data_IF_189940441824
#
_entry.id   IF_189940441824
#
_cell.length_a   1.000
_cell.length_b   1.000
_cell.length_c   1.000
_cell.angle_alpha   90.00
_cell.angle_beta   90.00
_cell.angle_gamma   90.00
#
_symmetry.space_group_name_H-M   'P 1'
#
loop_
_entity.id
_entity.type
_entity.pdbx_description
1 polymer ?
#
# COMPACT_ATOMS: atom_id res chain seq x y z
N UNK A 1 7.64 -8.64 -5.90
CA UNK A 1 8.97 -8.19 -6.15
C UNK A 1 8.96 -6.60 -6.24
N UNK A 2 9.57 -5.56 -5.03
CA UNK A 2 9.99 -4.41 -4.84
C UNK A 2 10.59 -4.29 -6.38
N UNK A 3 9.97 -3.57 -7.53
CA UNK A 3 10.54 -3.32 -8.46
C UNK A 3 11.19 -2.06 -8.47
N UNK A 4 10.65 -1.06 -7.27
CA UNK A 4 11.50 0.60 -7.21
C UNK A 4 12.63 0.78 -6.07
N UNK A 5 13.13 -0.86 -5.80
CA UNK A 5 14.04 -0.70 -4.47
C UNK A 5 15.12 -0.18 -4.78
N UNK A 6 15.50 0.84 -4.50
CA UNK A 6 17.15 2.00 -4.73
C UNK A 6 17.12 2.70 -5.90
N UNK A 7 15.89 3.00 -6.62
CA UNK A 7 15.59 4.00 -7.28
C UNK A 7 14.44 4.45 -7.82
N UNK A 8 13.07 4.36 -6.58
CA UNK A 8 12.42 5.01 -7.28
C UNK A 8 12.69 7.01 -6.93
N UNK A 9 13.01 7.28 -5.84
CA UNK A 9 13.97 8.06 -5.10
C UNK A 9 15.09 9.20 -6.77
N UNK A 10 15.17 7.66 -7.37
CA UNK A 10 16.30 8.97 -8.85
C UNK A 10 15.15 8.64 -9.98
N UNK A 11 14.01 8.01 -9.82
CA UNK A 11 13.19 8.28 -10.97
C UNK A 11 13.51 6.67 -12.56
N UNK A 12 14.13 6.38 -11.79
CA UNK A 12 14.70 4.60 -12.52
C UNK A 12 14.28 3.44 -11.95
N UNK A 13 14.30 2.49 -12.66
CA UNK A 13 14.00 1.14 -12.70
C UNK A 13 15.71 0.40 -12.24
N UNK A 14 16.59 0.08 -11.37
CA UNK A 14 17.38 -0.47 -11.17
C UNK A 14 17.44 -1.90 -12.32
N UNK A 15 19.11 -1.89 -12.81
CA UNK A 15 18.66 -3.54 -13.66
C UNK A 15 18.59 -4.35 -13.05
N UNK A 16 18.99 -4.59 -11.95
CA UNK A 16 18.68 -6.03 -11.00
C UNK A 16 17.35 -6.32 -10.83
N UNK A 17 16.74 -4.75 -10.79
CA UNK A 17 15.17 -4.80 -10.43
C UNK A 17 14.30 -5.14 -11.64
N UNK A 18 14.63 -4.78 -12.87
CA UNK A 18 14.00 -5.23 -14.24
C UNK A 18 14.44 -6.64 -14.10
N UNK A 19 15.34 -7.36 -14.18
CA UNK A 19 16.06 -8.31 -14.05
C UNK A 19 14.94 -9.55 -13.00
N UNK A 20 14.82 -8.93 -12.30
CA UNK A 20 13.55 -10.08 -11.00
C UNK A 20 12.39 -9.86 -11.48
N UNK A 21 12.04 -8.40 -11.87
CA UNK A 21 10.24 -7.92 -12.49
C UNK A 21 10.22 -9.14 -13.76
N UNK A 22 11.03 -9.44 -14.45
CA UNK A 22 11.13 -10.22 -15.50
C UNK A 22 11.23 -11.29 -15.64
N UNK A 23 11.92 -11.94 -14.42
CA UNK A 23 11.56 -13.51 -13.38
C UNK A 23 10.10 -14.09 -12.93
N UNK A 24 9.79 -12.44 -12.23
CA UNK A 24 8.77 -12.76 -11.41
C UNK A 24 7.34 -12.66 -12.74
N UNK A 25 7.39 -12.44 -13.80
CA UNK A 25 6.19 -12.42 -15.09
C UNK A 25 6.58 -13.64 -15.58
N UNK A 26 7.15 -14.24 -15.81
CA UNK A 26 8.27 -15.48 -16.12
C UNK A 26 6.70 -17.01 -15.57
N UNK A 27 7.63 -16.54 -14.03
CA UNK A 27 6.80 -17.52 -13.26
C UNK A 27 5.09 -17.22 -13.60
N UNK A 28 4.75 -16.29 -13.27
CA UNK A 28 3.12 -15.93 -13.18
C UNK A 28 2.71 -16.31 -15.20
N UNK A 29 3.37 -16.37 -15.97
CA UNK A 29 3.05 -16.67 -17.38
C UNK A 29 2.99 -18.17 -16.97
N UNK A 30 3.62 -19.14 -16.60
CA UNK A 30 3.15 -20.35 -16.01
C UNK A 30 2.13 -20.70 -15.06
N UNK A 31 1.74 -19.93 -14.17
CA UNK A 31 0.62 -20.41 -14.16
C UNK A 31 -0.52 -19.79 -14.43
N UNK A 32 -0.39 -18.60 -15.24
CA UNK A 32 -1.80 -18.33 -16.30
C UNK A 32 -1.74 -19.37 -16.81
N UNK A 33 -0.93 -20.39 -17.80
CA UNK A 33 -1.18 -21.36 -18.57
C UNK A 33 -2.09 -22.03 -18.04
N UNK A 34 -1.66 -22.70 -17.12
CA UNK A 34 -2.48 -23.99 -16.34
C UNK A 34 -3.66 -23.45 -15.82
N UNK A 35 -4.18 -22.37 -16.00
CA UNK A 35 -5.75 -21.88 -15.79
C UNK A 35 -6.14 -21.63 -16.80
N UNK A 36 -5.45 -21.80 -18.23
CA UNK A 36 -6.42 -21.66 -19.35
C UNK A 36 -6.81 -20.41 -19.99
N UNK A 37 -6.60 -19.24 -19.10
CA UNK A 37 -6.92 -17.93 -19.34
C UNK A 37 -6.70 -17.15 -20.74
N UNK A 38 -7.97 -17.06 -21.16
CA UNK A 38 -8.12 -16.64 -22.21
C UNK A 38 -7.83 -14.83 -22.35
N UNK A 39 -7.82 -13.81 -21.83
CA UNK A 39 -7.27 -12.65 -21.51
C UNK A 39 -6.10 -12.23 -20.67
N UNK A 40 -5.28 -11.52 -20.45
CA UNK A 40 -4.49 -10.85 -19.76
C UNK A 40 -3.75 -9.56 -19.70
N UNK A 41 -3.98 -8.67 -18.52
CA UNK A 41 -3.69 -7.40 -18.61
C UNK A 41 -2.77 -7.54 -17.52
N UNK A 42 -1.91 -6.99 -17.88
CA UNK A 42 -0.49 -6.69 -17.24
C UNK A 42 -0.18 -5.18 -16.96
N UNK A 43 -0.59 -4.46 -15.83
CA UNK A 43 -1.00 -3.39 -15.00
C UNK A 43 0.31 -3.09 -14.20
N UNK A 44 1.07 -1.56 -14.59
CA UNK A 44 1.76 -1.09 -13.64
C UNK A 44 1.22 -0.05 -13.20
N UNK A 45 2.05 0.61 -11.99
CA UNK A 45 1.72 1.90 -11.44
C UNK A 45 3.07 2.77 -10.75
N UNK A 46 2.91 3.35 -9.60
CA UNK A 46 3.84 4.64 -9.62
C UNK A 46 5.46 3.91 -9.85
N UNK A 47 5.87 2.92 -9.81
CA UNK A 47 7.36 2.67 -9.60
C UNK A 47 7.75 2.58 -11.17
N UNK A 48 6.71 2.15 -12.28
CA UNK A 48 7.13 2.32 -13.67
C UNK A 48 6.28 3.42 -14.28
N UNK A 49 5.44 3.98 -13.59
CA UNK A 49 4.88 5.35 -13.94
C UNK A 49 5.81 6.58 -13.99
N UNK A 50 6.87 6.91 -12.84
CA UNK A 50 7.93 7.81 -12.44
C UNK A 50 8.88 7.21 -13.25
N UNK A 51 9.45 6.15 -12.90
CA UNK A 51 10.38 5.70 -14.08
C UNK A 51 10.97 6.23 -15.46
N UNK A 52 12.04 6.81 -15.48
CA UNK A 52 12.22 7.30 -17.04
C UNK A 52 12.88 6.15 -17.51
N UNK A 53 13.09 4.96 -17.42
CA UNK A 53 13.58 4.15 -18.22
C UNK A 53 12.47 2.56 -18.12
N UNK A 54 11.09 3.50 -17.58
CA UNK A 54 10.41 2.22 -17.76
C UNK A 54 9.93 1.27 -18.52
N UNK A 55 10.34 1.74 -20.18
CA UNK A 55 10.62 1.27 -21.46
C UNK A 55 11.37 0.06 -21.57
N UNK A 56 12.47 -0.31 -20.64
CA UNK A 56 13.41 -1.18 -20.32
C UNK A 56 12.84 -2.35 -20.37
N UNK A 57 11.62 -2.25 -19.00
CA UNK A 57 11.39 -3.09 -18.32
C UNK A 57 9.89 -3.44 -19.71
N UNK A 58 9.02 -2.87 -19.92
CA UNK A 58 8.03 -2.80 -20.76
C UNK A 58 8.44 -3.40 -22.36
N UNK A 59 9.10 -3.35 -22.92
CA UNK A 59 9.99 -3.74 -23.90
C UNK A 59 10.62 -5.34 -23.52
N UNK A 60 10.69 -5.42 -22.69
CA UNK A 60 11.51 -6.67 -22.30
C UNK A 60 10.35 -7.54 -21.97
N UNK A 61 9.44 -7.36 -21.01
CA UNK A 61 8.13 -8.23 -20.85
C UNK A 61 7.51 -8.71 -22.31
N UNK A 62 7.41 -7.67 -23.10
CA UNK A 62 7.05 -7.89 -24.16
C UNK A 62 7.49 -8.55 -25.53
N UNK A 63 8.67 -8.61 -25.44
CA UNK A 63 9.52 -9.65 -26.45
C UNK A 63 10.00 -11.03 -25.78
N UNK A 64 9.75 -10.67 -24.50
CA UNK A 64 10.39 -12.49 -23.88
C UNK A 64 9.30 -12.98 -23.85
N UNK A 65 7.61 -12.52 -23.17
CA UNK A 65 6.43 -12.78 -22.98
C UNK A 65 5.07 -12.57 -23.63
N UNK A 66 5.64 -11.80 -24.46
CA UNK A 66 4.38 -11.41 -25.36
C UNK A 66 3.02 -10.57 -24.49
N UNK A 67 3.31 -10.27 -23.94
CA UNK A 67 2.28 -9.08 -22.51
C UNK A 67 2.82 -7.57 -22.93
N UNK A 68 1.88 -6.94 -23.33
CA UNK A 68 2.04 -5.28 -23.46
C UNK A 68 0.99 -4.87 -22.02
N UNK A 69 2.41 -4.45 -21.03
CA UNK A 69 2.47 -3.64 -19.96
C UNK A 69 1.57 -2.35 -20.23
N UNK A 70 0.71 -1.91 -19.35
CA UNK A 70 0.03 -0.93 -19.62
C UNK A 70 0.20 0.15 -18.39
N UNK A 71 0.68 1.34 -17.98
CA UNK A 71 0.99 2.04 -17.18
C UNK A 71 -0.15 2.72 -17.30
N UNK A 72 -0.94 2.67 -16.30
CA UNK A 72 -1.77 3.93 -15.96
C UNK A 72 -1.45 4.88 -14.94
N UNK A 73 -2.32 6.00 -15.13
CA UNK A 73 -2.25 7.31 -14.63
C UNK A 73 -2.60 6.91 -13.10
N UNK A 74 -2.18 8.10 -11.73
CA UNK A 74 -2.86 7.77 -10.56
C UNK A 74 -4.02 8.15 -10.29
N UNK A 75 -4.92 8.58 -11.69
CA UNK A 75 -6.36 9.20 -11.25
C UNK A 75 -6.83 7.55 -11.85
N UNK A 76 -6.48 6.79 -12.58
CA UNK A 76 -7.58 5.83 -13.13
C UNK A 76 -6.83 4.36 -12.01
N UNK A 77 -6.11 4.86 -11.31
CA UNK A 77 -5.62 3.78 -9.87
C UNK A 77 -6.01 4.11 -9.42
N UNK A 78 -6.39 5.29 -8.74
CA UNK A 78 -7.82 5.50 -7.82
C UNK A 78 -8.90 5.15 -7.58
N UNK A 79 -9.44 5.58 -9.13
CA UNK A 79 -10.86 4.72 -9.77
C UNK A 79 -10.72 3.44 -9.45
N UNK A 80 -9.72 1.94 -10.05
CA UNK A 80 -10.07 1.25 -10.18
C UNK A 80 -9.50 0.67 -8.34
N UNK A 81 -9.31 1.41 -7.18
CA UNK A 81 -9.08 1.29 -5.96
C UNK A 81 -10.68 1.17 -5.49
N UNK A 82 -10.96 2.13 -6.18
CA UNK A 82 -12.42 2.95 -5.41
C UNK A 82 -13.49 1.02 -5.72
N UNK A 83 -13.86 1.08 -7.15
CA UNK A 83 -14.27 -0.09 -7.99
C UNK A 83 -14.09 -1.15 -6.94
N UNK A 84 -12.90 -1.48 -6.74
CA UNK A 84 -12.62 -2.83 -5.94
C UNK A 84 -12.75 -2.76 -4.34
N UNK A 85 -13.09 -1.37 -3.42
CA UNK A 85 -13.42 -1.50 -2.48
C UNK A 85 -15.26 -1.39 -2.59
N UNK A 86 -15.69 -0.43 -3.64
CA UNK A 86 -16.99 -0.82 -3.36
C UNK A 86 -17.66 -1.95 -4.36
N UNK A 87 -16.88 -2.75 -4.20
CA UNK A 87 -17.33 -4.05 -4.56
C UNK A 87 -17.54 -5.19 -3.05
N UNK A 88 -16.76 -4.46 -2.27
CA UNK A 88 -16.27 -5.23 -0.56
C UNK A 88 -17.13 -4.41 0.53
N UNK A 89 -17.35 -3.37 0.19
CA UNK A 89 -17.47 -2.11 1.35
C UNK A 89 -19.01 -1.78 0.41
N UNK A 90 -20.03 -1.56 1.57
CA UNK A 90 -21.56 -0.44 0.90
C UNK A 90 -21.69 0.22 1.69
N UNK A 91 -21.47 1.64 2.35
CA UNK A 91 -21.72 2.50 3.28
C UNK A 91 -22.98 2.87 2.79
N UNK A 92 -23.85 2.70 4.66
CA UNK A 92 -24.71 3.40 5.27
C UNK A 92 -25.58 4.72 4.31
N UNK A 93 -26.30 5.21 3.91
CA UNK A 93 -26.92 6.28 3.22
C UNK A 93 -26.37 7.11 4.57
N UNK A 94 -25.62 8.70 3.60
CA UNK A 94 -25.28 9.54 4.44
C UNK A 94 -23.46 9.21 5.05
N UNK A 95 -23.14 8.11 4.89
CA UNK A 95 -22.17 7.73 5.11
C UNK A 95 -21.35 8.39 4.27
N UNK A 96 -20.43 9.04 4.93
CA UNK A 96 -19.05 9.78 3.73
C UNK A 96 -17.93 8.39 4.29
N UNK A 97 -16.83 7.74 3.25
CA UNK A 97 -16.27 7.29 3.30
C UNK A 97 -14.89 7.19 2.49
N UNK A 98 -13.54 7.51 3.38
CA UNK A 98 -11.90 7.86 3.18
C UNK A 98 -11.66 6.27 2.52
N UNK A 99 -11.20 6.02 1.56
CA UNK A 99 -10.53 4.78 1.20
C UNK A 99 -9.06 5.44 0.64
N UNK A 100 -8.09 4.58 1.62
CA UNK A 100 -6.70 5.10 1.77
C UNK A 100 -6.04 3.45 1.66
N UNK A 101 -5.73 3.67 0.05
CA UNK A 101 -4.77 2.45 -0.61
C UNK A 101 -3.29 2.84 -0.10
N UNK A 102 -1.85 2.07 0.28
CA UNK A 102 -0.88 2.40 0.73
C UNK A 102 -0.17 1.95 -0.28
N UNK A 103 0.38 2.38 -1.33
CA UNK A 103 1.29 1.19 -1.87
C UNK A 103 2.58 1.57 -1.52
N UNK A 104 3.64 1.35 -2.49
CA UNK A 104 5.49 1.41 -2.32
C UNK A 104 5.81 2.69 -3.03
N UNK A 105 5.22 2.95 -3.76
CA UNK A 105 5.31 4.24 -4.52
C UNK A 105 4.60 5.29 -3.84
N UNK A 106 3.28 4.95 -4.11
CA UNK A 106 2.23 6.15 -4.32
C UNK A 106 1.15 5.68 -3.01
N UNK A 107 0.52 6.81 -2.78
CA UNK A 107 -1.19 6.33 -1.91
C UNK A 107 -2.34 6.95 -2.58
N UNK A 108 -3.22 6.55 -2.58
CA UNK A 108 -4.07 6.64 -3.44
C UNK A 108 -5.50 7.05 -1.85
N UNK A 109 -6.12 8.09 -2.39
CA UNK A 109 -6.81 8.78 -1.04
C UNK A 109 -8.36 8.98 -2.22
N UNK A 110 -9.78 8.05 -1.84
CA UNK A 110 -10.60 8.29 -2.13
C UNK A 110 -11.58 8.34 -1.30
N UNK A 111 -12.71 9.76 -1.80
CA UNK A 111 -13.64 10.45 -1.05
C UNK A 111 -14.92 10.45 -1.44
N UNK A 112 -15.60 9.55 -0.86
CA UNK A 112 -16.84 8.84 -1.29
C UNK A 112 -18.25 8.09 -0.53
N UNK A 113 -19.01 8.08 -1.27
CA UNK A 113 -20.71 7.78 -0.23
C UNK A 113 -20.98 6.94 -0.88
N UNK A 114 -22.59 6.39 -0.74
CA UNK A 114 -23.20 5.05 -1.56
C UNK A 114 -23.72 6.10 -2.80
N UNK A 115 -23.57 7.20 -3.21
CA UNK A 115 -23.42 7.96 -4.62
C UNK A 115 -22.94 8.18 -5.72
N UNK A 116 -21.46 8.70 -5.21
CA UNK A 116 -20.79 9.27 -5.72
C UNK A 116 -19.43 9.02 -5.80
N UNK A 117 -18.40 9.06 -5.99
CA UNK A 117 -16.65 9.28 -5.66
C UNK A 117 -16.55 10.88 -5.56
N UNK A 118 -16.84 11.54 -4.33
CA UNK A 118 -16.57 12.99 -4.36
C UNK A 118 -15.43 13.68 -4.33
N UNK A 119 -13.96 12.65 -4.02
CA UNK A 119 -12.61 13.36 -4.59
C UNK A 119 -11.94 12.16 -4.67
N UNK A 120 -10.92 12.20 -5.24
CA UNK A 120 -10.00 11.14 -5.74
C UNK A 120 -8.61 11.48 -5.68
N UNK A 121 -7.72 11.07 -5.72
CA UNK A 121 -5.98 11.59 -5.74
C UNK A 121 -5.23 10.58 -5.57
N UNK A 122 -3.98 10.69 -6.55
CA UNK A 122 -3.14 9.25 -5.85
C UNK A 122 -1.88 10.55 -5.87
N UNK A 123 -1.15 10.43 -4.54
CA UNK A 123 0.23 10.91 -3.79
C UNK A 123 1.05 10.56 -4.32
N UNK A 124 2.13 10.62 -4.46
CA UNK A 124 3.61 10.26 -4.89
C UNK A 124 4.32 10.12 -3.13
N UNK A 125 3.35 9.53 -2.36
CA UNK A 125 3.98 8.95 -1.03
C UNK A 125 3.17 7.68 -0.71
N UNK A 126 4.58 6.59 -1.15
CA UNK A 126 4.61 5.21 -0.35
C UNK A 126 5.77 4.79 0.26
N UNK A 127 5.58 3.84 0.45
CA UNK A 127 6.33 3.41 2.13
C UNK A 127 7.53 3.02 1.58
N UNK A 128 7.98 2.47 0.52
CA UNK A 128 9.51 2.54 0.04
C UNK A 128 10.21 4.19 -0.33
N UNK A 129 9.06 4.98 -1.13
CA UNK A 129 9.45 5.70 -1.31
C UNK A 129 9.64 6.53 -0.09
N UNK A 130 9.19 6.87 0.77
CA UNK A 130 9.58 7.59 2.02
C UNK A 130 10.52 6.84 3.11
N UNK A 131 10.51 5.25 2.76
CA UNK A 131 12.03 5.09 3.24
C UNK A 131 13.33 5.35 2.40
N UNK A 132 12.99 5.92 1.02
CA UNK A 132 14.10 5.80 0.59
C UNK A 132 14.67 7.58 0.91
N UNK A 133 13.68 8.50 1.14
CA UNK A 133 13.90 9.88 1.24
C UNK A 133 14.73 9.82 2.55
N UNK A 134 13.86 9.32 3.62
CA UNK A 134 13.93 9.75 5.01
C UNK A 134 15.11 8.93 5.54
N UNK A 135 15.56 7.97 5.21
CA UNK A 135 16.75 6.42 5.42
C UNK A 135 16.96 6.71 6.92
N UNK A 136 16.05 6.23 7.80
CA UNK A 136 15.93 5.92 9.17
C UNK A 136 17.04 5.24 9.18
N UNK A 137 18.00 5.19 9.99
CA UNK A 137 19.22 4.18 10.30
C UNK A 137 18.72 3.98 12.20
N UNK A 138 18.58 2.54 12.01
CA UNK A 138 18.32 1.77 13.31
C UNK A 138 16.81 1.75 13.56
N UNK A 139 16.15 2.59 14.69
CA UNK A 139 15.29 2.88 15.14
C UNK A 139 14.46 3.50 14.25
N UNK A 140 13.27 3.80 14.17
CA UNK A 140 12.22 4.66 13.81
C UNK A 140 12.08 5.63 14.61
N UNK A 141 11.53 5.69 15.58
CA UNK A 141 11.17 6.41 16.58
C UNK A 141 9.82 7.54 16.39
N UNK A 142 10.04 7.96 17.64
CA UNK A 142 9.02 9.73 17.50
C UNK A 142 9.28 10.53 16.98
N UNK A 143 11.02 10.82 16.63
CA UNK A 143 11.80 11.56 15.63
C UNK A 143 11.66 11.85 14.50
N UNK A 144 11.43 10.16 13.89
CA UNK A 144 11.40 9.82 12.60
C UNK A 144 10.35 10.40 12.37
N UNK A 145 8.85 10.04 12.83
CA UNK A 145 7.76 10.73 12.71
C UNK A 145 7.40 12.53 12.78
N UNK A 146 8.06 12.91 13.61
CA UNK A 146 8.22 14.64 13.28
C UNK A 146 8.83 14.88 11.98
N UNK A 147 9.98 14.32 12.20
CA UNK A 147 10.64 14.67 10.65
C UNK A 147 10.08 14.44 9.38
N UNK A 148 9.12 13.60 9.21
CA UNK A 148 8.25 13.02 8.28
C UNK A 148 6.88 14.14 7.48
N UNK A 149 6.44 14.37 9.56
CA UNK A 149 5.10 14.99 9.05
C UNK A 149 5.08 16.40 8.41
N UNK A 150 5.69 17.58 8.58
CA UNK A 150 5.85 18.62 7.46
C UNK A 150 5.70 17.87 5.82
N UNK A 151 6.34 17.31 5.34
CA UNK A 151 6.73 16.89 4.45
C UNK A 151 5.07 16.32 4.12
N UNK A 152 4.39 15.29 4.94
CA UNK A 152 3.04 14.75 5.02
C UNK A 152 2.25 16.00 5.06
N UNK A 153 2.63 16.72 5.60
CA UNK A 153 1.55 18.09 5.53
C UNK A 153 1.71 18.84 4.14
N UNK A 154 3.14 18.79 3.95
CA UNK A 154 2.57 19.66 2.46
C UNK A 154 2.25 18.73 1.09
N UNK A 155 2.45 17.76 1.20
CA UNK A 155 2.29 16.72 0.01
C UNK A 155 0.68 16.52 0.47
N UNK A 156 -0.06 16.30 1.39
CA UNK A 156 -1.16 15.90 1.33
C UNK A 156 -2.07 16.89 2.17
N UNK A 157 -1.73 18.59 1.87
CA UNK A 157 -2.45 19.54 1.53
C UNK A 157 -3.58 19.55 0.75
N UNK A 158 -3.67 18.56 -0.86
CA UNK A 158 -5.11 18.57 -0.87
C UNK A 158 -5.94 17.95 -0.63
N UNK A 159 -5.65 16.54 0.20
CA UNK A 159 -6.63 15.70 0.55
C UNK A 159 -7.28 16.54 2.59
N UNK A 160 -5.99 17.31 2.98
CA UNK A 160 -7.21 18.09 4.11
C UNK A 160 -7.93 19.68 3.77
N UNK A 161 -7.79 19.61 2.47
CA UNK A 161 -8.67 20.63 1.72
C UNK A 161 -10.07 19.90 1.68
N UNK A 162 -9.82 18.46 0.89
CA UNK A 162 -10.51 17.82 0.29
C UNK A 162 -11.62 17.86 1.78
N UNK A 163 -10.70 17.08 3.20
CA UNK A 163 -11.44 17.02 4.35
C UNK A 163 -12.09 17.97 4.97
N UNK A 164 -11.77 18.95 4.82
CA UNK A 164 -12.30 20.38 5.55
C UNK A 164 -14.09 20.61 4.79
N UNK A 165 -14.05 20.18 3.72
CA UNK A 165 -15.38 20.45 3.17
C UNK A 165 -16.58 19.37 3.11
N UNK A 166 -15.65 17.85 3.27
CA UNK A 166 -16.68 16.94 3.30
C UNK A 166 -15.62 15.87 4.48
N UNK A 167 -16.19 15.72 6.15
CA UNK A 167 -15.59 14.64 6.83
C UNK A 167 -16.34 13.40 6.50
N UNK A 168 -15.35 12.41 6.31
CA UNK A 168 -15.28 10.84 6.51
C UNK A 168 -15.76 10.12 7.46
N UNK A 169 -16.49 9.54 7.69
CA UNK A 169 -16.90 8.56 9.48
C UNK A 169 -16.01 7.49 9.02
N UNK A 170 -15.92 7.16 8.20
CA UNK A 170 -15.31 5.26 8.14
C UNK A 170 -14.22 5.72 7.17
N UNK A 171 -13.22 5.27 7.59
CA UNK A 171 -11.76 4.92 7.12
C UNK A 171 -11.94 3.48 6.47
N UNK A 172 -11.47 3.19 5.15
CA UNK A 172 -11.37 1.56 4.41
C UNK A 172 -10.04 1.64 4.14
N UNK A 173 -9.67 0.70 4.40
CA UNK A 173 -7.72 0.56 4.17
C UNK A 173 -7.51 -0.48 3.46
N UNK A 174 -6.94 -0.28 2.17
CA UNK A 174 -6.86 -1.35 1.42
C UNK A 174 -5.12 -1.82 1.25
N UNK A 175 -4.69 -2.98 0.38
CA UNK A 175 -3.51 -3.46 0.17
C UNK A 175 -2.67 -3.92 1.53
N UNK A 176 -1.65 -4.23 1.81
CA UNK A 176 -0.55 -5.61 2.37
C UNK A 176 -0.40 -4.45 3.28
N UNK A 177 -0.27 -3.47 3.81
CA UNK A 177 -0.20 -2.11 4.68
C UNK A 177 -1.12 -2.63 5.58
N UNK A 178 -2.95 -2.61 5.42
CA UNK A 178 -3.55 -2.63 6.25
C UNK A 178 -3.63 -4.32 6.67
N UNK A 179 -3.37 -5.41 6.12
CA UNK A 179 -3.54 -6.33 6.55
C UNK A 179 -2.55 -6.85 7.10
N UNK A 180 -1.46 -5.94 7.59
CA UNK A 180 -0.01 -6.29 8.34
C UNK A 180 -1.27 -5.25 9.78
N UNK A 181 -1.58 -4.25 9.48
CA UNK A 181 -2.20 -3.52 10.91
C UNK A 181 -3.01 -4.95 11.33
N UNK A 182 -4.03 -5.12 10.18
CA UNK A 182 -5.15 -6.47 10.77
C UNK A 182 -4.55 -7.43 11.58
N UNK A 183 -3.80 -8.09 11.37
CA UNK A 183 -2.56 -9.37 11.77
C UNK A 183 -2.39 -9.02 13.35
N UNK A 184 -1.63 -7.34 13.08
CA UNK A 184 -0.92 -7.58 14.77
C UNK A 184 -2.12 -6.87 15.32
N UNK A 185 -3.02 -6.47 15.36
CA UNK A 185 -4.01 -5.65 16.47
C UNK A 185 -4.77 -7.34 16.72
N UNK A 186 -4.86 -8.25 15.86
CA UNK A 186 -5.13 -9.62 15.76
C UNK A 186 -4.35 -10.68 16.84
N UNK A 187 -2.63 -10.34 16.50
CA UNK A 187 -1.84 -11.12 17.69
C UNK A 187 -1.89 -10.23 19.06
N UNK A 188 -1.93 -9.44 19.32
CA UNK A 188 -2.41 -8.20 20.57
C UNK A 188 -3.29 -9.20 21.69
N UNK A 189 -4.54 -9.44 21.08
CA UNK A 189 -5.55 -10.25 21.45
C UNK A 189 -5.69 -11.28 22.14
N UNK A 190 -4.78 -12.22 21.11
CA UNK A 190 -4.46 -13.55 21.77
C UNK A 190 -3.45 -13.95 23.03
N UNK A 191 -3.87 -14.36 23.58
CA UNK A 191 -2.51 -15.04 24.40
C UNK A 191 -1.17 -16.13 23.64
N UNK A 192 -0.18 -15.94 23.88
CA UNK A 192 0.69 -16.41 22.68
C UNK A 192 1.27 -18.00 22.29
N UNK A 193 -0.22 -18.68 22.79
CA UNK A 193 -0.10 -19.86 22.27
C UNK A 193 -0.46 -20.47 21.03
N UNK A 194 -1.51 -19.77 20.15
CA UNK A 194 -2.29 -19.81 19.17
C UNK A 194 -1.38 -18.87 17.80
N UNK A 195 -0.40 -19.87 17.19
CA UNK A 195 -0.14 -19.27 15.92
C UNK A 195 -1.41 -18.86 14.81
N UNK A 196 -1.56 -18.10 14.39
CA UNK A 196 -2.50 -17.67 13.36
C UNK A 196 -2.37 -18.47 12.08
N UNK A 197 -2.91 -19.87 11.69
CA UNK A 197 -3.17 -20.09 10.68
C UNK A 197 -3.49 -19.22 9.70
N UNK A 198 -2.91 -19.25 8.10
CA UNK A 198 -3.37 -18.42 7.38
C UNK A 198 -4.63 -18.94 6.81
N UNK A 199 -5.67 -18.94 7.20
CA UNK A 199 -7.15 -19.36 6.56
C UNK A 199 -7.07 -19.14 5.28
N UNK A 200 -7.21 -19.82 4.24
CA UNK A 200 -7.69 -19.24 3.10
C UNK A 200 -8.62 -18.18 3.38
N UNK A 201 -8.39 -16.83 2.50
CA UNK A 201 -9.09 -15.40 2.46
C UNK A 201 -10.55 -16.04 1.75
N UNK A 202 -11.79 -16.00 2.42
CA UNK A 202 -12.90 -16.23 1.43
C UNK A 202 -12.86 -14.50 0.96
N UNK A 203 -12.76 -14.18 -0.45
CA UNK A 203 -12.93 -12.89 -0.91
C UNK A 203 -14.38 -12.33 -0.64
N UNK A 204 -15.08 -11.65 0.26
CA UNK A 204 -15.90 -10.63 0.17
C UNK A 204 -16.63 -10.41 1.82
N UNK A 205 -15.11 -10.20 2.92
CA UNK A 205 -15.42 -10.17 3.80
C UNK A 205 -14.33 -8.62 4.10
N UNK A 206 -14.91 -7.29 4.90
CA UNK A 206 -14.46 -6.65 5.23
C UNK A 206 -14.09 -6.98 6.77
N UNK A 207 -12.75 -7.31 6.82
CA UNK A 207 -12.32 -7.17 8.45
C UNK A 207 -12.02 -5.86 9.35
N UNK A 208 -12.33 -5.43 10.23
CA UNK A 208 -12.34 -4.07 11.01
C UNK A 208 -11.07 -4.30 11.86
N UNK A 209 -10.38 -2.94 11.89
CA UNK A 209 -9.43 -3.26 12.97
C UNK A 209 -10.17 -1.87 13.86
N UNK A 210 -9.90 -2.32 14.87
CA UNK A 210 -9.44 -1.40 16.46
C UNK A 210 -8.83 -0.58 16.25
N UNK A 211 -9.55 0.80 16.60
CA UNK A 211 -8.96 2.13 16.17
C UNK A 211 -7.73 2.10 17.76
N UNK A 212 -8.37 1.96 18.85
CA UNK A 212 -7.31 1.95 20.22
C UNK A 212 -6.19 0.45 19.90
N UNK A 213 -6.78 -0.07 19.13
CA UNK A 213 -5.16 -1.60 19.39
C UNK A 213 -4.39 -0.95 18.03
N UNK A 214 -5.06 -0.49 17.01
CA UNK A 214 -4.12 0.34 15.74
C UNK A 214 -3.30 1.40 16.37
N UNK A 215 -3.52 2.21 17.49
CA UNK A 215 -2.51 2.65 17.97
C UNK A 215 -2.08 2.70 18.83
N UNK A 216 -2.06 1.09 19.99
CA UNK A 216 -1.27 0.46 20.34
C UNK A 216 0.05 -0.12 19.20
N UNK A 217 -0.70 -0.71 18.84
CA UNK A 217 0.20 -1.60 17.62
C UNK A 217 1.42 -0.34 16.75
N UNK A 218 0.47 0.59 16.25
CA UNK A 218 1.16 1.63 15.38
C UNK A 218 2.90 2.11 17.15
N UNK A 219 2.30 3.09 18.28
CA UNK A 219 3.38 2.73 18.93
C UNK A 219 4.42 1.32 19.07
N UNK A 220 3.84 0.50 19.14
CA UNK A 220 5.28 -0.74 18.89
C UNK A 220 5.91 -0.84 17.93
N UNK A 221 5.30 -0.59 16.51
CA UNK A 221 5.67 -0.53 15.23
C UNK A 221 6.95 0.47 15.08
N UNK A 222 6.72 1.65 15.72
CA UNK A 222 7.55 3.00 15.68
C UNK A 222 8.69 2.37 16.26
N UNK A 223 8.59 2.06 17.71
CA UNK A 223 9.34 2.32 19.16
C UNK A 223 10.47 0.88 18.83
N UNK A 224 10.05 0.21 17.88
CA UNK A 224 10.82 -1.34 17.98
C UNK A 224 11.94 -1.24 16.88
N UNK A 225 12.99 -2.20 16.97
CA UNK A 225 14.18 -1.71 15.71
C UNK A 225 13.46 -2.72 14.81
N UNK A 226 14.29 -3.07 13.85
CA UNK A 226 13.90 -3.87 12.45
C UNK A 226 13.89 -5.38 13.07
N UNK A 227 14.62 -5.76 14.24
CA UNK A 227 14.90 -7.05 14.35
C UNK A 227 13.50 -7.68 15.62
N UNK A 228 13.12 -6.26 15.96
CA UNK A 228 12.06 -6.80 17.38
C UNK A 228 10.76 -6.87 16.32
N UNK A 229 10.36 -5.90 15.24
CA UNK A 229 9.46 -6.08 14.09
C UNK A 229 9.44 -7.24 13.99
N UNK A 230 10.42 -7.55 13.16
CA UNK A 230 10.71 -9.53 12.50
C UNK A 230 9.88 -10.43 13.49
N UNK A 231 10.40 -9.75 15.10
CA UNK A 231 9.68 -11.07 16.04
C UNK A 231 8.45 -10.51 16.66
N UNK A 232 7.64 -9.86 15.88
CA UNK A 232 6.46 -9.22 16.41
C UNK A 232 5.45 -10.40 16.08
N UNK A 233 4.44 -11.28 16.60
CA UNK A 233 3.39 -12.21 15.86
C UNK A 233 2.70 -11.43 15.53
N UNK A 234 2.41 -12.13 13.97
CA UNK A 234 1.73 -11.52 12.74
C UNK A 234 2.32 -10.25 11.64
N UNK A 235 3.51 -10.38 12.12
CA UNK A 235 4.23 -9.41 11.57
C UNK A 235 5.00 -10.13 9.83
N UNK A 236 4.24 -10.27 8.85
CA UNK A 236 5.18 -10.36 7.65
C UNK A 236 6.57 -10.02 7.37
N UNK A 237 7.79 -10.68 6.84
CA UNK A 237 8.93 -10.69 7.46
C UNK A 237 9.69 -9.36 6.25
N UNK A 238 8.97 -9.67 4.83
CA UNK A 238 9.07 -8.50 3.95
C UNK A 238 8.73 -7.29 4.48
N UNK A 239 7.45 -6.85 5.02
CA UNK A 239 6.85 -6.15 5.75
C UNK A 239 7.26 -5.46 6.73
N UNK A 240 8.28 -5.90 7.84
CA UNK A 240 9.23 -5.25 9.08
C UNK A 240 9.48 -4.25 8.69
N UNK A 241 9.90 -3.81 7.46
CA UNK A 241 11.50 -2.44 7.05
C UNK A 241 10.48 -1.25 6.70
N UNK A 242 9.16 -1.76 6.33
CA UNK A 242 8.29 -0.77 5.44
C UNK A 242 7.04 -0.12 6.38
N UNK A 243 7.05 -0.94 7.31
CA UNK A 243 5.30 -1.14 8.39
C UNK A 243 5.64 0.35 8.91
N UNK A 244 6.12 0.76 9.67
CA UNK A 244 6.94 2.11 10.11
C UNK A 244 6.13 3.39 9.51
N UNK A 245 6.73 3.52 8.31
CA UNK A 245 6.28 4.18 7.26
C UNK A 245 4.54 4.91 7.00
N UNK A 246 4.22 3.30 6.68
CA UNK A 246 2.67 3.34 6.70
C UNK A 246 1.88 3.33 7.77
N UNK A 247 1.99 3.24 9.14
CA UNK A 247 1.73 3.31 10.38
C UNK A 247 2.02 5.14 10.33
N UNK A 248 3.31 6.08 9.94
CA UNK A 248 3.10 6.70 9.70
C UNK A 248 2.45 7.60 9.07
N UNK A 249 1.55 7.52 7.89
CA UNK A 249 0.59 7.62 6.52
C UNK A 249 -0.75 7.76 7.73
N UNK A 250 -0.99 6.95 8.15
CA UNK A 250 -2.65 6.50 8.54
C UNK A 250 -2.20 7.30 10.08
N UNK A 251 -1.30 7.21 10.68
CA UNK A 251 -1.21 8.31 11.86
C UNK A 251 -1.59 9.61 11.84
N UNK A 252 -1.15 10.43 10.32
CA UNK A 252 -1.14 11.49 9.67
C UNK A 252 -2.50 11.79 9.36
N UNK A 253 -3.15 10.99 8.56
CA UNK A 253 -4.85 10.78 8.82
C UNK A 253 -5.66 10.81 9.46
N UNK A 254 -5.06 10.24 10.56
CA UNK A 254 -6.14 9.85 11.66
C UNK A 254 -6.15 11.47 12.78
N UNK A 255 -5.09 12.54 13.00
CA UNK A 255 -5.10 13.31 13.64
C UNK A 255 -6.13 14.37 13.59
#
# INVERSE_FOLDING_TARGET
VRIGKGGIGKGIIRPDRIARGLDAIGIMKEVIHNYLTEEVYVIATSALRDASNSSDFTNEVFNRYGYKVMIISGSTEAELIHEGTALTYTPEDGTNVLTLDIGGGSTECVLWNNKEIIWARSFDIGVARLKELFKMSGHFGEEAYDKMAPYLDDMFDPLLTALKNVKPSVLVGSSGSFDTFYYLTKAESTSPTKKIKSKKRIFHKVDTIDIDKFHSVSKLIVSNSLNDRLNMEGMPPDRADLIPYAAAIVLWVDR
#
